data_IF_425428170101
#
_entry.id   IF_425428170101
#
_cell.length_a   1.000
_cell.length_b   1.000
_cell.length_c   1.000
_cell.angle_alpha   90.00
_cell.angle_beta   90.00
_cell.angle_gamma   90.00
#
_symmetry.space_group_name_H-M   'P 1'
#
loop_
_entity.id
_entity.type
_entity.pdbx_description
1 polymer ?
#
# COMPACT_ATOMS: atom_id res chain seq x y z
N UNK A 1 -64.01 -23.23 -39.16
CA UNK A 1 -63.53 -21.89 -39.14
C UNK A 1 -62.18 -21.76 -38.69
N UNK A 2 -61.61 -21.51 -40.18
CA UNK A 2 -59.99 -20.83 -40.74
C UNK A 2 -59.81 -19.88 -39.87
N UNK A 3 -59.24 -19.73 -39.31
CA UNK A 3 -58.43 -18.13 -38.96
C UNK A 3 -56.95 -18.28 -39.02
N UNK A 4 -56.09 -17.49 -39.67
CA UNK A 4 -54.47 -17.66 -40.87
C UNK A 4 -54.21 -16.22 -39.49
N UNK A 5 -52.88 -16.49 -39.35
CA UNK A 5 -51.32 -15.55 -38.99
C UNK A 5 -51.73 -14.48 -38.70
N UNK A 6 -50.23 -14.13 -38.23
CA UNK A 6 -48.92 -14.45 -39.00
C UNK A 6 -47.75 -14.81 -37.49
N UNK A 7 -46.86 -15.00 -37.98
CA UNK A 7 -45.41 -15.24 -37.13
C UNK A 7 -44.61 -14.12 -37.46
N UNK A 8 -44.57 -13.69 -35.75
CA UNK A 8 -43.16 -13.17 -35.42
C UNK A 8 -41.81 -13.70 -35.22
N UNK A 9 -41.31 -13.26 -36.05
CA UNK A 9 -40.09 -13.32 -35.78
C UNK A 9 -38.86 -13.30 -34.26
N UNK A 10 -38.35 -14.14 -34.32
CA UNK A 10 -37.13 -14.38 -32.84
C UNK A 10 -36.19 -12.50 -33.35
N UNK A 11 -36.05 -12.09 -32.20
CA UNK A 11 -34.91 -10.96 -32.56
C UNK A 11 -33.98 -11.20 -32.16
N UNK A 12 -32.73 -11.19 -33.33
CA UNK A 12 -31.33 -11.13 -33.84
C UNK A 12 -31.04 -11.26 -32.31
N UNK A 13 -29.93 -12.09 -31.81
CA UNK A 13 -28.92 -12.32 -31.19
C UNK A 13 -27.41 -11.62 -31.66
N UNK A 14 -26.77 -9.97 -31.76
CA UNK A 14 -25.97 -9.99 -31.85
C UNK A 14 -25.10 -10.76 -31.18
N UNK A 15 -23.65 -10.72 -31.27
CA UNK A 15 -22.95 -11.36 -30.07
C UNK A 15 -21.55 -9.87 -30.57
N UNK A 16 -21.29 -9.61 -29.04
CA UNK A 16 -20.63 -8.09 -29.07
C UNK A 16 -19.18 -8.93 -29.20
N UNK A 17 -18.68 -8.31 -30.04
CA UNK A 17 -16.91 -8.31 -31.05
C UNK A 17 -15.82 -8.82 -29.27
N UNK A 18 -15.27 -9.55 -30.09
CA UNK A 18 -13.93 -10.03 -29.10
C UNK A 18 -13.12 -8.74 -29.30
N UNK A 19 -12.63 -7.76 -28.76
CA UNK A 19 -11.86 -6.94 -29.01
C UNK A 19 -10.78 -7.55 -28.25
N UNK A 20 -9.65 -7.99 -29.00
CA UNK A 20 -8.01 -8.50 -28.72
C UNK A 20 -7.24 -6.79 -28.81
N UNK A 21 -7.19 -7.05 -27.55
CA UNK A 21 -6.26 -5.54 -27.08
C UNK A 21 -4.81 -6.80 -27.17
N UNK A 22 -3.79 -6.16 -27.90
CA UNK A 22 -2.72 -6.29 -28.20
C UNK A 22 -1.64 -5.65 -27.30
N UNK A 23 -1.07 -6.25 -26.24
CA UNK A 23 0.10 -6.63 -25.48
C UNK A 23 0.85 -6.20 -26.20
N UNK A 24 1.42 -4.42 -26.08
CA UNK A 24 2.74 -3.65 -26.62
C UNK A 24 3.55 -3.64 -25.34
N UNK A 25 4.55 -5.00 -24.85
CA UNK A 25 5.79 -5.25 -23.94
C UNK A 25 6.66 -4.36 -24.53
N UNK A 26 6.67 -3.13 -23.65
CA UNK A 26 8.41 -2.70 -23.94
C UNK A 26 9.11 -3.04 -23.05
N UNK A 27 10.25 -4.02 -23.51
CA UNK A 27 10.58 -3.91 -22.77
C UNK A 27 12.19 -2.72 -22.61
N UNK A 28 12.33 -2.46 -21.68
CA UNK A 28 13.53 -1.51 -21.91
C UNK A 28 14.26 -1.99 -21.35
N UNK A 29 15.80 -2.22 -22.09
CA UNK A 29 16.91 -3.08 -21.83
C UNK A 29 18.11 -2.46 -21.28
N UNK A 30 18.03 -1.81 -20.02
CA UNK A 30 18.66 -0.65 -19.84
C UNK A 30 20.39 -1.65 -19.81
N UNK A 31 21.26 -1.03 -20.78
CA UNK A 31 22.88 -1.65 -21.22
C UNK A 31 23.25 -0.92 -19.84
N UNK A 32 24.25 -1.59 -18.84
CA UNK A 32 24.55 -0.87 -18.01
C UNK A 32 26.22 -0.85 -19.12
N UNK A 33 26.60 0.07 -19.06
CA UNK A 33 28.34 0.27 -20.19
C UNK A 33 29.25 -0.26 -18.70
N UNK A 34 29.93 -1.15 -18.56
CA UNK A 34 31.11 -1.18 -17.57
C UNK A 34 31.94 -0.90 -18.67
N UNK A 35 32.70 0.70 -17.95
CA UNK A 35 33.69 1.12 -18.59
C UNK A 35 34.79 0.43 -17.56
N UNK A 36 35.45 -0.35 -18.26
CA UNK A 36 36.74 -1.21 -17.34
C UNK A 36 38.08 -0.60 -18.38
N UNK A 37 38.17 0.36 -17.27
CA UNK A 37 39.51 1.00 -17.55
C UNK A 37 40.42 0.13 -17.20
N UNK A 38 41.39 -0.04 -18.64
CA UNK A 38 42.95 -0.57 -18.87
C UNK A 38 43.76 0.22 -18.61
N UNK A 39 44.63 -0.25 -17.61
CA UNK A 39 45.57 0.53 -17.06
C UNK A 39 46.52 1.10 -18.43
N UNK A 40 47.00 2.23 -18.39
CA UNK A 40 47.97 2.85 -18.92
C UNK A 40 48.96 4.12 -17.91
N UNK A 41 50.24 3.05 -17.39
CA UNK A 41 50.95 3.79 -16.89
C UNK A 41 51.83 5.06 -18.09
N UNK A 42 52.11 6.20 -17.49
CA UNK A 42 52.80 7.27 -17.39
C UNK A 42 52.50 8.09 -16.48
N UNK A 43 53.81 9.01 -15.85
CA UNK A 43 54.05 9.87 -14.98
C UNK A 43 53.70 11.81 -15.42
N UNK A 44 52.29 11.90 -13.88
CA UNK A 44 52.83 13.14 -13.45
C UNK A 44 52.12 13.45 -12.62
N UNK A 45 52.82 13.89 -11.21
CA UNK A 45 51.92 14.43 -10.16
C UNK A 45 51.15 15.36 -10.02
N UNK A 46 49.98 15.24 -9.66
CA UNK A 46 49.13 16.34 -9.07
C UNK A 46 48.57 15.69 -7.99
N UNK A 47 48.77 16.84 -6.79
CA UNK A 47 48.19 16.80 -5.22
C UNK A 47 46.42 16.82 -5.29
N UNK A 48 45.75 16.73 -5.42
CA UNK A 48 44.33 16.26 -4.96
C UNK A 48 44.05 15.58 -3.79
N UNK A 49 44.36 15.90 -2.39
CA UNK A 49 43.86 15.98 -1.74
C UNK A 49 42.49 15.73 -1.03
N UNK A 50 41.68 14.53 -2.02
CA UNK A 50 40.12 14.78 -1.60
C UNK A 50 40.13 13.65 -0.81
N UNK A 51 40.02 13.78 0.88
CA UNK A 51 39.24 13.17 1.36
C UNK A 51 38.06 12.45 0.91
N UNK A 52 37.95 11.41 0.21
CA UNK A 52 36.90 10.68 0.28
C UNK A 52 36.01 10.48 1.45
N UNK A 53 34.59 11.31 1.80
CA UNK A 53 34.23 10.44 3.13
C UNK A 53 33.74 9.39 2.31
N UNK A 54 33.89 7.95 2.76
CA UNK A 54 33.40 6.86 3.13
C UNK A 54 32.01 7.45 3.89
N UNK A 55 31.29 7.52 2.74
CA UNK A 55 29.34 7.39 2.89
C UNK A 55 29.30 5.80 3.16
N UNK A 56 29.37 6.22 4.61
CA UNK A 56 28.81 5.00 5.58
C UNK A 56 27.68 4.10 4.85
N UNK A 57 27.73 3.22 3.97
CA UNK A 57 26.05 2.87 3.42
C UNK A 57 25.40 2.40 4.87
N UNK A 58 23.95 2.72 4.62
CA UNK A 58 23.28 2.90 5.82
C UNK A 58 23.68 1.40 6.02
N UNK A 59 23.79 1.48 7.79
CA UNK A 59 23.38 -0.39 8.13
C UNK A 59 22.69 -1.29 8.07
N UNK A 60 22.62 -2.38 7.11
CA UNK A 60 21.32 -3.12 7.01
C UNK A 60 21.57 -3.30 8.43
N UNK A 61 20.47 -3.10 9.05
CA UNK A 61 20.05 -3.98 10.33
C UNK A 61 19.80 -5.58 9.77
N UNK A 62 20.93 -6.18 9.85
CA UNK A 62 20.64 -7.41 9.55
C UNK A 62 19.11 -8.05 10.70
N UNK A 63 18.10 -8.46 9.65
CA UNK A 63 17.35 -9.42 11.20
C UNK A 63 17.61 -10.24 11.99
N UNK A 64 17.03 -10.10 13.29
CA UNK A 64 17.11 -11.34 14.26
C UNK A 64 16.95 -12.36 13.83
N UNK A 65 17.41 -13.70 13.73
CA UNK A 65 17.19 -15.10 13.42
C UNK A 65 15.90 -15.43 13.49
N UNK A 66 14.96 -14.77 14.31
CA UNK A 66 13.03 -15.52 14.29
C UNK A 66 12.65 -14.55 13.46
N UNK A 67 12.81 -13.11 12.84
CA UNK A 67 12.59 -12.08 12.34
C UNK A 67 12.88 -12.89 10.70
N UNK A 68 14.18 -13.11 10.53
CA UNK A 68 14.75 -13.61 9.30
C UNK A 68 13.93 -15.02 8.64
N UNK A 69 14.15 -15.82 9.73
CA UNK A 69 12.98 -17.05 9.39
C UNK A 69 11.64 -17.17 9.06
N UNK A 70 11.11 -15.81 9.80
CA UNK A 70 9.73 -15.41 9.71
C UNK A 70 9.72 -14.84 8.23
N UNK A 71 10.39 -14.08 8.24
CA UNK A 71 10.45 -13.59 6.43
C UNK A 71 10.74 -13.81 5.28
N UNK A 72 11.75 -15.32 5.32
CA UNK A 72 11.85 -15.99 4.79
C UNK A 72 10.66 -16.71 4.01
N UNK A 73 10.20 -17.96 5.21
CA UNK A 73 8.95 -18.19 5.43
C UNK A 73 7.60 -17.35 4.36
N UNK A 74 7.73 -15.94 4.68
CA UNK A 74 6.53 -14.74 3.58
C UNK A 74 6.92 -15.16 2.09
N UNK A 75 8.79 -14.63 1.83
CA UNK A 75 9.20 -14.41 0.52
C UNK A 75 8.63 -15.48 -0.19
N UNK A 76 7.68 -16.82 -0.19
CA UNK A 76 7.54 -17.35 -0.79
C UNK A 76 5.80 -17.66 -1.10
N UNK A 77 5.49 -16.40 -0.96
CA UNK A 77 3.65 -15.99 -0.95
C UNK A 77 4.00 -14.48 -1.39
N UNK A 78 2.91 -14.08 -2.35
CA UNK A 78 2.47 -12.37 -1.86
C UNK A 78 2.47 -12.20 -1.01
N UNK A 79 3.35 -11.22 -0.53
CA UNK A 79 3.41 -9.97 0.42
C UNK A 79 2.00 -9.41 1.03
N UNK A 80 1.29 -9.70 2.12
CA UNK A 80 -0.29 -9.11 2.54
C UNK A 80 0.28 -8.64 3.96
N UNK A 81 -1.17 -8.29 4.34
CA UNK A 81 -1.30 -7.47 5.80
C UNK A 81 -1.16 -8.65 6.71
N UNK A 82 -1.60 -9.74 6.81
CA UNK A 82 -1.61 -10.72 7.70
C UNK A 82 -0.03 -11.07 8.04
N UNK A 83 1.17 -11.16 6.80
CA UNK A 83 2.38 -11.45 6.95
C UNK A 83 3.17 -9.89 8.08
N UNK A 84 2.68 -8.62 7.70
CA UNK A 84 2.88 -7.62 8.42
C UNK A 84 2.98 -7.64 9.45
N UNK A 85 1.27 -8.17 10.11
CA UNK A 85 1.20 -8.53 11.55
C UNK A 85 1.62 -9.33 12.25
N UNK A 86 2.62 -10.87 11.32
CA UNK A 86 2.99 -11.89 11.98
C UNK A 86 4.86 -11.07 12.34
N UNK A 87 5.37 -10.08 11.74
CA UNK A 87 6.43 -9.57 11.88
C UNK A 87 6.13 -8.49 13.45
N UNK A 88 5.16 -8.02 13.25
CA UNK A 88 5.09 -6.87 14.13
C UNK A 88 4.83 -7.89 15.31
N UNK A 89 3.51 -8.68 16.16
CA UNK A 89 3.95 -9.43 16.60
C UNK A 89 5.41 -9.66 17.19
N UNK A 90 5.70 -10.65 16.04
CA UNK A 90 7.58 -11.41 16.40
C UNK A 90 8.22 -9.97 16.88
N UNK A 91 7.79 -8.96 16.88
CA UNK A 91 8.71 -7.56 17.11
C UNK A 91 10.12 -7.66 16.68
N UNK A 92 9.83 -7.34 15.25
CA UNK A 92 10.82 -7.65 13.97
C UNK A 92 11.38 -5.85 14.14
N UNK A 93 12.31 -5.57 13.88
CA UNK A 93 12.82 -4.11 13.45
C UNK A 93 12.01 -3.79 12.52
N UNK A 94 11.89 -2.54 12.75
CA UNK A 94 10.70 -1.92 11.27
C UNK A 94 11.53 -0.50 10.86
N UNK A 95 11.11 -0.43 9.63
CA UNK A 95 11.60 -0.78 8.57
C UNK A 95 12.43 -1.93 8.17
N UNK A 96 11.92 -3.28 7.83
CA UNK A 96 13.13 -4.46 7.58
C UNK A 96 13.10 -4.64 5.52
N UNK A 97 14.43 -5.10 5.75
CA UNK A 97 14.88 -5.86 4.02
C UNK A 97 14.01 -6.65 3.46
N UNK A 98 13.41 -6.68 2.37
CA UNK A 98 13.27 -5.47 1.42
C UNK A 98 12.83 -4.33 1.41
N UNK A 99 12.05 -3.97 2.81
CA UNK A 99 11.28 -2.94 2.35
C UNK A 99 11.62 -1.80 3.24
N UNK A 100 12.95 -1.34 3.06
CA UNK A 100 13.77 -0.21 3.62
C UNK A 100 13.42 1.04 2.60
N UNK A 101 12.32 2.03 3.11
CA UNK A 101 12.32 3.16 2.23
C UNK A 101 13.53 4.42 2.67
N UNK A 102 13.81 5.31 1.73
CA UNK A 102 14.01 6.69 2.79
C UNK A 102 13.78 6.77 3.73
N UNK A 103 14.71 6.84 4.76
CA UNK A 103 14.22 7.56 6.40
C UNK A 103 14.40 8.53 6.57
N UNK A 104 15.26 9.75 5.87
CA UNK A 104 15.29 11.01 5.91
C UNK A 104 14.09 11.46 4.98
N UNK A 105 13.89 13.15 5.60
CA UNK A 105 12.85 13.96 4.66
C UNK A 105 11.38 13.64 5.40
N UNK A 106 10.43 13.95 5.01
CA UNK A 106 9.11 14.27 5.36
C UNK A 106 8.98 15.45 6.67
N UNK A 107 8.11 15.76 7.17
CA UNK A 107 7.64 16.92 7.88
C UNK A 107 6.90 16.85 9.13
N UNK A 108 7.03 16.68 10.39
CA UNK A 108 6.89 16.45 11.69
C UNK A 108 5.55 17.44 11.97
N UNK A 109 4.35 16.63 11.90
CA UNK A 109 3.41 18.34 12.48
C UNK A 109 2.79 18.07 13.59
N UNK A 110 3.31 19.55 14.63
CA UNK A 110 3.25 18.99 15.86
C UNK A 110 1.61 19.03 16.76
N UNK A 111 0.27 19.37 15.61
CA UNK A 111 -0.92 19.30 15.00
C UNK A 111 -1.54 17.84 14.91
N UNK A 112 -0.54 16.86 14.69
CA UNK A 112 -1.18 15.42 14.64
C UNK A 112 -1.03 14.84 15.98
N UNK A 113 -1.86 14.57 17.18
CA UNK A 113 -1.80 14.04 18.53
C UNK A 113 -1.86 12.90 18.57
N UNK A 114 -0.77 11.92 17.65
CA UNK A 114 -1.13 10.52 17.26
C UNK A 114 0.29 9.82 17.97
N UNK A 115 0.01 8.93 18.49
CA UNK A 115 1.26 8.21 18.71
C UNK A 115 2.20 7.78 17.30
N UNK A 116 3.39 7.41 17.71
CA UNK A 116 3.85 6.63 16.30
C UNK A 116 3.99 5.57 17.05
N UNK A 117 3.42 4.17 16.84
CA UNK A 117 3.34 2.95 17.30
C UNK A 117 2.59 2.00 16.42
N UNK A 118 3.61 0.74 16.43
CA UNK A 118 3.41 -0.23 15.51
C UNK A 118 1.81 -0.70 16.04
N UNK A 119 0.96 -0.90 14.72
CA UNK A 119 -0.41 -1.29 14.79
C UNK A 119 -0.81 -2.43 14.11
N UNK A 120 -1.69 -3.46 14.78
CA UNK A 120 -1.93 -4.60 13.46
C UNK A 120 -3.11 -4.26 12.58
N UNK A 121 -2.54 -4.83 11.57
CA UNK A 121 -4.00 -4.54 10.12
C UNK A 121 -5.16 -5.30 10.74
N UNK A 122 -5.22 -6.53 11.68
CA UNK A 122 -5.93 -7.42 12.08
C UNK A 122 -7.19 -6.11 12.73
N UNK A 123 -6.67 -5.16 13.05
CA UNK A 123 -7.41 -4.17 14.48
C UNK A 123 -8.61 -3.63 13.17
N UNK A 124 -8.38 -3.19 11.81
CA UNK A 124 -9.23 -2.89 10.63
C UNK A 124 -10.42 -4.02 10.22
N UNK A 125 -10.07 -5.13 10.46
CA UNK A 125 -10.56 -6.18 10.23
C UNK A 125 -11.44 -6.41 11.68
N UNK A 126 -11.43 -6.37 12.73
CA UNK A 126 -12.17 -6.40 14.07
C UNK A 126 -13.17 -4.67 13.39
N UNK A 127 -12.39 -3.95 13.60
CA UNK A 127 -13.26 -2.77 13.64
C UNK A 127 -14.16 -2.57 12.62
N UNK A 128 -14.27 -3.21 11.16
CA UNK A 128 -15.22 -3.49 10.25
C UNK A 128 -16.01 -4.22 10.43
N UNK A 129 -15.82 -5.45 11.15
CA UNK A 129 -16.73 -6.57 12.01
C UNK A 129 -17.39 -5.77 12.60
N UNK A 130 -16.90 -5.35 13.99
CA UNK A 130 -18.26 -4.40 14.86
C UNK A 130 -18.64 -3.51 14.28
N UNK A 131 -18.91 -2.57 13.01
CA UNK A 131 -19.43 -1.87 12.46
C UNK A 131 -20.62 -2.29 10.89
N UNK A 132 -20.74 -4.21 11.18
CA UNK A 132 -21.48 -4.41 10.46
C UNK A 132 -20.80 -4.47 9.04
N UNK A 133 -19.91 -4.69 9.07
CA UNK A 133 -19.35 -4.37 7.82
C UNK A 133 -18.58 -5.59 7.16
N UNK A 134 -19.32 -6.56 6.31
CA UNK A 134 -18.18 -7.15 5.58
C UNK A 134 -17.16 -6.83 4.94
N UNK A 135 -15.93 -7.63 4.80
CA UNK A 135 -14.80 -7.14 4.30
C UNK A 135 -14.53 -8.06 2.90
N UNK A 136 -14.70 -7.48 1.84
CA UNK A 136 -14.69 -8.06 0.47
C UNK A 136 -13.47 -7.90 -0.44
N UNK A 137 -12.49 -7.70 -0.39
CA UNK A 137 -11.32 -7.49 -0.80
C UNK A 137 -10.07 -6.41 0.23
N UNK A 138 -9.02 -7.62 -0.08
CA UNK A 138 -7.83 -6.71 0.84
C UNK A 138 -7.18 -6.95 -0.66
N UNK A 139 -6.05 -5.74 -0.87
CA UNK A 139 -5.32 -6.13 -2.15
C UNK A 139 -3.90 -4.80 -1.56
N UNK A 140 -2.91 -5.37 -1.88
CA UNK A 140 -1.59 -4.15 -1.69
C UNK A 140 -1.82 -3.52 -2.54
N UNK A 141 -1.21 -2.26 -2.07
CA UNK A 141 -1.30 -1.02 -2.91
C UNK A 141 -0.06 -0.79 -3.65
N UNK A 142 -0.03 -0.90 -5.09
CA UNK A 142 0.79 -1.03 -5.78
C UNK A 142 1.86 -0.18 -5.79
N UNK A 143 1.91 0.86 -4.77
CA UNK A 143 3.06 1.82 -4.61
C UNK A 143 4.47 1.46 -4.57
N UNK A 144 5.35 1.91 -5.12
CA UNK A 144 6.91 1.68 -4.63
C UNK A 144 7.11 2.17 -3.45
N UNK A 145 8.18 1.45 -2.76
CA UNK A 145 8.52 2.08 -1.23
C UNK A 145 9.70 3.97 -1.05
N UNK A 146 8.87 4.62 -1.47
CA UNK A 146 8.95 6.15 -1.90
C UNK A 146 8.57 6.94 -0.74
N UNK A 147 9.10 7.69 -1.16
CA UNK A 147 8.58 8.98 0.62
C UNK A 147 8.28 8.17 1.74
N UNK A 148 8.78 7.27 2.43
CA UNK A 148 9.21 6.42 3.77
C UNK A 148 8.03 5.81 3.26
N UNK A 149 7.10 5.41 2.51
CA UNK A 149 6.03 4.24 2.29
C UNK A 149 6.68 3.12 2.67
N UNK A 150 6.47 2.18 3.55
CA UNK A 150 7.19 0.94 4.08
C UNK A 150 5.90 -0.12 3.44
N UNK A 151 4.54 -0.54 3.68
CA UNK A 151 3.73 -1.24 3.37
C UNK A 151 2.21 -0.48 3.26
N UNK A 152 1.34 -0.67 1.90
CA UNK A 152 0.16 -0.69 1.46
C UNK A 152 -1.06 -1.20 1.50
N UNK A 153 -2.22 -0.94 1.95
CA UNK A 153 -3.27 -2.51 1.98
C UNK A 153 -4.42 -1.29 1.72
N UNK A 154 -5.17 -1.81 0.84
CA UNK A 154 -6.48 -1.31 0.33
C UNK A 154 -7.68 -2.66 0.62
N UNK A 155 -8.75 -1.89 1.97
CA UNK A 155 -9.69 -2.84 2.09
C UNK A 155 -11.00 -2.28 1.53
N UNK A 156 -11.67 -2.83 1.20
CA UNK A 156 -12.87 -2.57 0.60
C UNK A 156 -14.08 -3.40 1.24
N UNK A 157 -15.13 -2.95 1.82
CA UNK A 157 -15.86 -3.34 2.33
C UNK A 157 -17.38 -3.00 2.71
N UNK A 158 -18.43 -3.94 3.46
CA UNK A 158 -20.04 -3.30 2.78
C UNK A 158 -20.82 -4.43 4.20
N UNK A 159 -22.24 -3.61 4.07
CA UNK A 159 -22.89 -4.27 4.93
C UNK A 159 -23.85 -5.65 4.71
N UNK A 160 -24.06 -5.80 3.49
CA UNK A 160 -24.51 -6.61 3.26
C UNK A 160 -23.85 -8.43 2.59
N UNK A 161 -22.77 -8.46 2.30
CA UNK A 161 -21.69 -8.98 1.81
C UNK A 161 -21.32 -8.33 0.37
N UNK A 162 -20.62 -8.66 -0.60
CA UNK A 162 -19.85 -7.97 -1.53
C UNK A 162 -20.38 -8.44 -3.13
N UNK A 163 -21.41 -8.22 -3.62
CA UNK A 163 -21.23 -9.31 -4.87
C UNK A 163 -20.47 -8.47 -6.06
N UNK A 164 -19.39 -9.77 -6.63
CA UNK A 164 -18.81 -9.04 -7.64
C UNK A 164 -17.44 -8.28 -6.57
N UNK A 165 -16.94 -8.32 -5.37
CA UNK A 165 -16.40 -7.56 -4.30
C UNK A 165 -16.54 -6.20 -4.45
N UNK A 166 -17.69 -5.41 -4.97
CA UNK A 166 -17.48 -4.25 -5.09
C UNK A 166 -18.06 -4.26 -3.13
N UNK A 167 -17.97 -3.06 -2.68
CA UNK A 167 -18.57 -2.43 -1.32
C UNK A 167 -18.90 -1.04 -1.18
N UNK A 168 -19.29 -1.03 -0.14
CA UNK A 168 -19.47 0.56 0.13
C UNK A 168 -18.61 1.26 0.52
N UNK A 169 -17.48 1.37 1.08
CA UNK A 169 -16.72 2.03 1.44
C UNK A 169 -15.36 1.00 1.21
N UNK A 170 -13.97 1.75 1.17
CA UNK A 170 -12.86 1.54 1.02
C UNK A 170 -12.08 2.40 1.96
N UNK A 171 -11.14 1.94 2.27
CA UNK A 171 -9.87 1.90 3.56
C UNK A 171 -8.32 2.06 2.85
N UNK A 172 -7.61 2.98 2.46
CA UNK A 172 -6.48 3.05 1.76
C UNK A 172 -5.18 2.82 2.96
N UNK A 173 -4.88 2.04 4.00
CA UNK A 173 -3.77 2.26 5.11
C UNK A 173 -2.62 2.46 4.60
N UNK A 174 -1.95 3.32 4.42
CA UNK A 174 -0.47 3.24 4.36
C UNK A 174 0.55 3.95 5.64
N UNK A 175 1.48 2.48 5.70
CA UNK A 175 2.01 2.71 7.16
C UNK A 175 3.65 3.01 6.88
N UNK A 176 4.19 4.14 7.30
CA UNK A 176 5.53 5.33 6.67
C UNK A 176 6.35 4.20 7.90
N UNK A 177 7.93 4.62 7.63
CA UNK A 177 8.74 4.36 8.34
C UNK A 177 9.26 5.19 9.56
N UNK A 178 8.56 6.77 9.46
CA UNK A 178 8.76 7.75 10.46
C UNK A 178 7.73 8.68 10.60
N UNK A 179 7.71 8.82 11.71
CA UNK A 179 6.75 9.88 11.94
C UNK A 179 6.42 10.77 11.09
N UNK A 180 7.86 12.05 10.34
CA UNK A 180 7.86 12.89 9.69
C UNK A 180 7.84 12.43 8.23
N UNK A 181 7.54 11.40 7.72
CA UNK A 181 7.00 10.71 6.61
C UNK A 181 5.58 10.71 6.66
N UNK A 182 4.84 9.47 7.70
CA UNK A 182 3.18 10.05 7.98
C UNK A 182 2.77 11.14 8.03
N UNK A 183 3.28 12.20 8.86
CA UNK A 183 2.40 13.61 8.88
C UNK A 183 2.63 14.32 7.87
N UNK A 184 3.48 14.64 7.18
CA UNK A 184 3.74 14.90 5.63
C UNK A 184 2.41 14.33 5.15
N UNK A 185 2.65 13.30 4.61
CA UNK A 185 2.08 12.20 3.91
C UNK A 185 0.13 12.31 4.09
N UNK A 186 0.10 12.50 5.46
CA UNK A 186 -1.53 12.95 5.72
C UNK A 186 -2.18 14.06 5.07
N UNK A 187 -1.20 14.72 5.25
CA UNK A 187 -1.59 16.12 4.83
C UNK A 187 -1.88 16.44 3.10
N UNK A 188 -0.94 15.15 2.22
CA UNK A 188 -1.39 15.04 0.74
C UNK A 188 -2.19 14.20 0.57
N UNK A 189 -2.71 13.33 1.41
CA UNK A 189 -3.98 12.13 1.33
C UNK A 189 -5.12 12.88 0.43
N UNK A 190 -5.12 12.24 -0.47
CA UNK A 190 -6.56 12.40 -1.59
C UNK A 190 -7.64 11.52 -1.55
N UNK A 191 -8.07 11.47 -0.17
CA UNK A 191 -9.05 10.98 0.37
C UNK A 191 -10.59 11.78 0.69
N UNK A 192 -11.39 11.36 1.04
CA UNK A 192 -12.48 12.47 1.53
C UNK A 192 -12.80 12.63 3.05
N UNK A 193 -12.17 11.73 3.84
CA UNK A 193 -11.12 11.66 4.94
C UNK A 193 -10.46 10.79 4.91
N UNK A 194 -9.52 11.25 6.32
CA UNK A 194 -8.09 11.08 6.29
C UNK A 194 -8.31 11.09 7.68
N UNK A 195 -7.19 10.29 8.49
CA UNK A 195 -6.98 9.47 9.92
C UNK A 195 -5.54 9.24 10.09
N UNK A 196 -4.96 9.34 11.00
CA UNK A 196 -3.84 9.11 11.51
C UNK A 196 -3.60 7.68 12.60
N UNK A 197 -3.22 6.85 12.02
CA UNK A 197 -3.03 6.22 13.54
C UNK A 197 -1.80 5.35 13.79
N UNK A 198 -1.15 5.38 14.83
CA UNK A 198 0.18 4.57 15.22
C UNK A 198 1.00 5.01 13.81
N UNK A 199 1.67 4.50 13.10
CA UNK A 199 2.43 4.76 11.61
C UNK A 199 1.92 4.86 10.73
N UNK A 200 0.61 4.45 10.41
CA UNK A 200 -0.65 4.54 9.47
C UNK A 200 -1.01 6.12 8.97
N UNK A 201 -1.45 6.35 8.05
CA UNK A 201 -2.62 7.48 7.22
C UNK A 201 -3.26 6.19 6.80
N UNK A 202 -4.62 6.78 6.87
CA UNK A 202 -5.81 6.18 6.88
C UNK A 202 -6.80 6.97 5.87
N UNK A 203 -6.48 6.81 4.29
CA UNK A 203 -7.69 7.55 3.52
C UNK A 203 -8.77 6.54 3.58
N UNK A 204 -10.25 7.48 3.77
CA UNK A 204 -11.34 6.66 3.84
C UNK A 204 -12.36 7.35 2.66
N UNK A 205 -12.67 6.43 2.12
CA UNK A 205 -13.79 6.79 0.65
C UNK A 205 -14.92 6.12 0.24
N UNK A 206 -15.92 6.46 0.18
CA UNK A 206 -17.69 5.65 -0.43
C UNK A 206 -17.10 5.35 -1.51
N UNK A 207 -17.67 4.08 -2.15
CA UNK A 207 -17.00 3.21 -3.18
C UNK A 207 -18.84 3.03 -3.72
N UNK A 208 -19.84 2.99 -2.95
CA UNK A 208 -21.34 2.73 -3.51
C UNK A 208 -22.54 3.52 -2.89
N UNK A 209 -23.64 2.86 -3.45
CA UNK A 209 -25.15 3.67 -3.07
C UNK A 209 -25.19 2.82 -1.34
N UNK A 210 -24.74 3.44 -0.69
CA UNK A 210 -24.58 3.25 0.68
C UNK A 210 -23.26 3.81 1.49
N UNK A 211 -22.39 4.24 0.70
CA UNK A 211 -21.24 4.78 1.21
C UNK A 211 -20.83 5.58 2.04
N UNK A 212 -21.67 7.10 2.18
CA UNK A 212 -21.50 7.78 3.20
C UNK A 212 -21.88 6.85 4.79
N UNK A 213 -22.72 5.88 4.40
CA UNK A 213 -23.39 5.56 5.89
C UNK A 213 -22.31 4.48 6.18
N UNK A 214 -21.32 3.91 5.11
CA UNK A 214 -20.07 2.96 6.12
C UNK A 214 -19.02 3.92 5.82
N UNK A 215 -18.89 4.84 5.46
CA UNK A 215 -17.58 6.29 5.62
C UNK A 215 -17.78 6.56 7.28
N UNK A 216 -19.19 6.87 7.58
CA UNK A 216 -19.61 7.26 8.93
C UNK A 216 -19.54 6.40 10.14
N UNK A 217 -19.72 4.79 9.63
CA UNK A 217 -19.90 3.83 10.22
C UNK A 217 -18.11 3.17 10.92
N UNK A 218 -16.88 3.78 9.54
CA UNK A 218 -15.57 3.41 9.52
C UNK A 218 -15.27 4.65 10.37
N UNK A 219 -15.75 5.69 10.08
CA UNK A 219 -15.01 6.68 10.91
C UNK A 219 -14.94 6.88 12.50
N UNK A 220 -16.49 6.33 12.74
CA UNK A 220 -16.29 6.02 14.36
C UNK A 220 -15.82 5.04 15.09
N UNK A 221 -15.15 3.67 14.00
CA UNK A 221 -14.62 2.73 14.27
C UNK A 221 -13.30 2.97 14.83
N UNK A 222 -12.80 3.97 13.39
CA UNK A 222 -11.09 4.43 13.78
C UNK A 222 -11.26 5.09 14.46
N UNK A 223 -11.91 6.32 15.14
CA UNK A 223 -12.03 6.84 16.34
C UNK A 223 -12.12 5.99 17.88
N UNK A 224 -12.36 5.23 17.61
CA UNK A 224 -12.59 4.06 18.92
C UNK A 224 -11.21 3.30 19.29
N UNK A 225 -10.58 3.50 18.07
CA UNK A 225 -8.95 2.92 17.91
C UNK A 225 -7.98 3.69 18.23
N UNK A 226 -8.52 5.29 18.27
CA UNK A 226 -7.80 6.57 18.55
C UNK A 226 -7.13 7.07 17.65
N UNK A 227 -7.61 6.98 16.59
CA UNK A 227 -7.15 7.34 15.29
C UNK A 227 -7.74 9.02 15.24
N UNK A 228 -6.61 9.69 14.76
CA UNK A 228 -6.80 10.98 14.79
C UNK A 228 -7.55 11.53 13.22
N UNK A 229 -8.38 12.04 12.91
CA UNK A 229 -8.70 12.80 12.04
C UNK A 229 -8.55 14.47 11.45
N UNK A 230 -8.32 14.01 10.15
CA UNK A 230 -7.42 15.46 9.97
C UNK A 230 -8.40 16.07 9.18
N UNK A 231 -8.67 17.19 9.38
CA UNK A 231 -10.14 18.28 8.93
C UNK A 231 -9.22 19.17 7.86
#
# INVERSE_FOLDING_TARGET
MDDHAPQGRPPRRTPPALFLLALSAVAVVAAIAVAVVVGGDDDAPNDAAGSGGEAASPTVQSLPPECENLHAGHGIAMWNSAMADEMTTAGCPFPYEPFIPPMEGGEEDPSIDAPFEPRLYADIWQMLSDADLGLCQVTTLPEDSVDGLVFGFRYVAGAAGCPELEGDVALEVREYATRAWRDARAHDAEAPRTFVLGRWVIGVAPTGEGGETAVRAVAEGLGGLGAVELT
#
